data_IF_221781874238
#
_entry.id   IF_221781874238
#
_cell.length_a   1.000
_cell.length_b   1.000
_cell.length_c   1.000
_cell.angle_alpha   90.00
_cell.angle_beta   90.00
_cell.angle_gamma   90.00
#
_symmetry.space_group_name_H-M   'P 1'
#
loop_
_entity.id
_entity.type
_entity.pdbx_description
1 polymer ?
#
# COMPACT_ATOMS: atom_id res chain seq x y z
N UNK A 1 34.70 -19.02 18.81
CA UNK A 1 33.33 -19.55 19.33
C UNK A 1 32.97 -18.18 19.90
N UNK A 2 31.87 -16.92 19.21
CA UNK A 2 31.06 -16.40 20.27
C UNK A 2 30.02 -16.26 19.15
N UNK A 3 28.61 -16.72 19.86
CA UNK A 3 27.83 -17.22 18.99
C UNK A 3 26.50 -15.62 19.56
N UNK A 4 26.91 -15.21 18.19
CA UNK A 4 25.02 -14.01 18.47
C UNK A 4 23.84 -14.88 18.16
N UNK A 5 23.34 -14.85 19.71
CA UNK A 5 22.52 -16.02 19.05
C UNK A 5 20.94 -14.37 17.98
N UNK A 6 21.08 -14.65 17.08
CA UNK A 6 19.97 -14.27 16.18
C UNK A 6 18.28 -13.93 17.04
N UNK A 7 18.24 -13.17 17.69
CA UNK A 7 17.31 -12.99 18.36
C UNK A 7 16.24 -12.91 16.74
N UNK A 8 15.33 -13.84 17.08
CA UNK A 8 14.36 -14.69 15.90
C UNK A 8 13.19 -13.13 15.89
N UNK A 9 12.72 -13.16 14.65
CA UNK A 9 11.44 -11.84 14.71
C UNK A 9 10.07 -12.67 15.45
N UNK A 10 9.72 -11.39 15.61
CA UNK A 10 8.26 -11.92 17.12
C UNK A 10 7.14 -12.94 16.28
N UNK A 11 6.58 -13.59 17.22
CA UNK A 11 6.35 -14.59 16.82
C UNK A 11 4.54 -13.37 15.98
N UNK A 12 4.09 -14.47 14.86
CA UNK A 12 2.97 -13.59 14.85
C UNK A 12 2.04 -13.51 14.96
N UNK A 13 1.79 -13.82 16.32
CA UNK A 13 0.34 -13.72 17.32
C UNK A 13 0.96 -12.58 18.04
N UNK A 14 1.89 -12.48 18.35
CA UNK A 14 2.28 -11.41 19.76
C UNK A 14 1.57 -10.41 19.50
N UNK A 15 1.19 -9.81 20.47
CA UNK A 15 0.14 -8.48 20.33
C UNK A 15 1.27 -7.50 19.67
N UNK A 16 0.42 -6.19 19.02
CA UNK A 16 1.18 -4.98 18.53
C UNK A 16 1.17 -4.20 19.77
N UNK A 17 2.55 -3.64 19.66
CA UNK A 17 2.60 -2.22 20.24
C UNK A 17 1.80 -1.11 20.83
N UNK A 18 1.20 -0.57 21.10
CA UNK A 18 0.95 0.32 21.54
C UNK A 18 1.32 1.88 20.76
N UNK A 19 0.51 2.52 19.79
CA UNK A 19 0.70 3.34 18.82
C UNK A 19 1.51 4.45 20.01
N UNK A 20 2.66 4.70 19.32
CA UNK A 20 3.44 5.88 19.49
C UNK A 20 3.14 7.12 19.16
N UNK A 21 3.09 7.30 17.84
CA UNK A 21 2.18 8.52 17.56
C UNK A 21 1.23 8.93 18.16
N UNK A 22 0.81 10.14 18.54
CA UNK A 22 0.10 10.85 19.30
C UNK A 22 -1.33 10.33 18.51
N UNK A 23 -2.47 10.43 19.49
CA UNK A 23 -3.61 10.37 18.66
C UNK A 23 -4.68 11.11 17.80
N UNK A 24 -3.88 12.89 18.14
CA UNK A 24 -4.00 14.00 17.21
C UNK A 24 -3.59 13.76 16.00
N UNK A 25 -2.63 13.64 16.10
CA UNK A 25 -1.56 13.43 14.59
C UNK A 25 -2.48 12.09 14.02
N UNK A 26 -2.36 10.94 14.43
CA UNK A 26 -3.33 9.75 13.67
C UNK A 26 -4.81 10.40 13.45
N UNK A 27 -5.59 10.77 14.15
CA UNK A 27 -7.00 11.56 13.74
C UNK A 27 -6.92 12.52 12.83
N UNK A 28 -5.78 13.20 12.68
CA UNK A 28 -5.63 14.43 11.48
C UNK A 28 -5.19 14.01 10.39
N UNK A 29 -4.55 12.78 10.29
CA UNK A 29 -4.21 12.15 9.11
C UNK A 29 -5.31 11.69 7.78
N UNK A 30 -6.30 10.89 8.87
CA UNK A 30 -7.50 9.96 8.17
C UNK A 30 -8.21 11.03 7.86
N UNK A 31 -8.76 10.98 6.84
CA UNK A 31 -9.93 12.23 6.11
C UNK A 31 -11.26 11.34 5.86
N UNK A 32 -11.89 10.70 5.79
CA UNK A 32 -13.64 9.99 5.05
C UNK A 32 -14.42 10.45 4.45
N UNK A 33 -14.86 10.43 3.40
CA UNK A 33 -16.22 10.93 2.96
C UNK A 33 -17.35 10.39 3.85
N UNK A 34 -18.41 11.51 4.29
CA UNK A 34 -19.93 11.06 4.50
C UNK A 34 -20.65 9.81 4.77
N UNK A 35 -20.15 9.34 3.22
CA UNK A 35 -20.98 7.76 3.28
C UNK A 35 -20.20 6.94 4.42
N UNK A 36 -19.27 6.70 4.51
CA UNK A 36 -18.17 5.55 5.26
C UNK A 36 -19.37 5.74 6.87
N UNK A 37 -19.94 6.97 7.06
CA UNK A 37 -20.83 6.66 8.27
C UNK A 37 -21.98 6.03 7.87
N UNK A 38 -22.06 5.65 7.03
CA UNK A 38 -23.66 5.69 6.91
C UNK A 38 -24.06 4.25 5.67
N UNK A 39 -23.01 4.10 4.81
CA UNK A 39 -23.15 2.61 3.46
C UNK A 39 -22.88 1.95 3.97
N UNK A 40 -23.99 0.59 3.92
CA UNK A 40 -23.61 -0.51 4.53
C UNK A 40 -22.62 -1.22 3.94
N UNK A 41 -21.83 -0.70 2.55
CA UNK A 41 -20.56 -1.80 2.47
C UNK A 41 -19.72 -1.01 3.05
N UNK A 42 -18.33 -2.06 2.60
CA UNK A 42 -16.83 -1.74 3.22
C UNK A 42 -16.31 -0.61 2.60
N UNK A 43 -15.84 0.18 3.66
CA UNK A 43 -15.45 1.25 3.43
C UNK A 43 -13.86 0.93 2.40
N UNK A 44 -13.55 1.61 1.61
CA UNK A 44 -11.91 2.02 0.46
C UNK A 44 -11.22 2.47 1.54
N UNK A 45 -9.89 1.92 2.14
CA UNK A 45 -8.63 3.22 2.28
C UNK A 45 -7.45 2.99 1.33
N UNK A 46 -7.12 4.14 1.20
CA UNK A 46 -6.96 4.49 -0.13
C UNK A 46 -5.63 5.06 1.10
N UNK A 47 -3.99 4.25 0.76
CA UNK A 47 -2.65 4.59 1.03
C UNK A 47 -1.97 4.95 -0.57
N UNK A 48 -1.08 6.56 0.14
CA UNK A 48 0.04 6.92 -1.24
C UNK A 48 1.15 6.56 -1.25
N UNK A 49 1.31 6.15 -2.06
CA UNK A 49 2.89 6.05 -2.67
C UNK A 49 4.22 6.91 -1.89
N UNK A 50 5.79 6.58 -2.25
CA UNK A 50 6.87 7.45 -1.72
C UNK A 50 6.52 8.52 -2.19
N UNK A 51 6.82 9.48 -1.24
CA UNK A 51 6.94 11.25 -2.11
C UNK A 51 5.74 11.49 -1.62
N UNK A 52 5.08 11.45 -1.86
CA UNK A 52 3.47 11.64 -1.98
C UNK A 52 2.30 12.00 -0.69
N UNK A 53 1.17 13.00 -0.62
CA UNK A 53 0.05 12.93 0.26
C UNK A 53 -0.98 12.45 -0.84
N UNK A 54 -1.80 11.92 -0.25
CA UNK A 54 -3.30 11.56 -0.83
C UNK A 54 -3.78 12.51 -1.51
N UNK A 55 -4.17 13.60 -1.42
CA UNK A 55 -4.11 14.50 -2.13
C UNK A 55 -3.80 14.52 -4.02
N UNK A 56 -1.99 14.67 -3.54
CA UNK A 56 -1.32 14.34 -5.14
C UNK A 56 -1.69 13.06 -5.46
N UNK A 57 -1.83 12.15 -4.86
CA UNK A 57 -1.97 11.02 -5.43
C UNK A 57 -2.82 10.72 -6.17
N UNK A 58 -4.39 10.76 -5.14
CA UNK A 58 -5.93 10.27 -5.57
C UNK A 58 -6.83 11.06 -5.87
N UNK A 59 -6.75 12.58 -5.88
CA UNK A 59 -7.51 13.41 -5.51
C UNK A 59 -8.44 13.52 -7.04
N UNK A 60 -7.56 13.56 -8.13
CA UNK A 60 -8.17 13.89 -9.16
C UNK A 60 -7.90 12.42 -10.32
N UNK A 61 -7.88 11.60 -9.51
CA UNK A 61 -8.22 10.15 -10.22
C UNK A 61 -8.99 9.05 -9.60
N UNK A 62 -8.65 8.04 -8.46
CA UNK A 62 -9.39 7.12 -7.28
C UNK A 62 -10.35 7.76 -6.52
N UNK A 63 -9.91 9.12 -6.42
CA UNK A 63 -10.99 9.68 -5.58
C UNK A 63 -12.36 10.26 -6.01
N UNK A 64 -11.77 10.84 -7.04
CA UNK A 64 -13.24 11.20 -8.33
C UNK A 64 -14.19 9.73 -8.96
N UNK A 65 -13.52 8.47 -9.24
CA UNK A 65 -14.52 7.21 -9.40
C UNK A 65 -14.49 6.90 -8.37
N UNK A 66 -13.72 6.66 -7.33
CA UNK A 66 -14.96 6.22 -6.19
C UNK A 66 -16.19 7.26 -5.88
N UNK A 67 -16.02 8.21 -6.19
CA UNK A 67 -17.61 9.59 -5.79
C UNK A 67 -18.42 9.09 -6.72
N UNK A 68 -18.20 8.79 -8.09
CA UNK A 68 -18.71 8.83 -9.05
C UNK A 68 -19.90 7.43 -9.32
N UNK A 69 -18.62 6.30 -8.67
CA UNK A 69 -19.84 5.77 -8.29
C UNK A 69 -20.52 4.95 -6.68
N UNK A 70 -20.06 6.31 -6.45
CA UNK A 70 -20.59 6.29 -4.55
C UNK A 70 -20.08 5.29 -3.29
N UNK A 71 -19.31 5.24 -3.97
CA UNK A 71 -18.09 3.97 -3.00
C UNK A 71 -17.56 5.02 -2.06
N UNK A 72 -17.96 4.21 -0.62
CA UNK A 72 -17.37 4.49 0.53
C UNK A 72 -15.89 5.08 1.48
N UNK A 73 -15.21 6.08 1.19
CA UNK A 73 -13.96 5.91 1.20
C UNK A 73 -13.32 6.87 2.19
N UNK A 74 -11.93 6.66 2.59
CA UNK A 74 -11.21 7.44 3.30
C UNK A 74 -9.87 7.23 2.88
N UNK A 75 -8.81 8.28 3.03
CA UNK A 75 -7.71 8.27 2.63
C UNK A 75 -6.71 8.88 3.92
N UNK A 76 -5.62 8.14 4.23
CA UNK A 76 -4.55 8.14 5.10
C UNK A 76 -3.64 8.88 4.61
N UNK A 77 -2.92 10.06 5.08
CA UNK A 77 -2.19 10.65 5.19
C UNK A 77 -0.61 10.59 5.93
N UNK A 78 0.65 9.77 5.09
CA UNK A 78 1.67 8.99 5.77
C UNK A 78 2.59 10.39 6.08
N UNK A 79 3.43 10.14 7.11
CA UNK A 79 4.15 10.73 7.89
C UNK A 79 5.04 11.97 6.77
N UNK A 80 5.22 13.05 6.39
CA UNK A 80 6.01 13.59 5.44
C UNK A 80 5.97 12.99 4.10
N UNK A 81 4.91 13.30 3.61
CA UNK A 81 5.15 12.23 2.07
C UNK A 81 5.53 11.33 1.79
N UNK A 82 5.43 10.18 2.98
CA UNK A 82 5.92 8.71 3.38
C UNK A 82 6.79 8.71 3.38
N UNK A 83 8.13 9.65 2.95
CA UNK A 83 9.61 9.35 3.47
C UNK A 83 9.98 9.19 4.55
N UNK A 84 9.05 9.12 5.76
CA UNK A 84 9.94 9.21 7.26
C UNK A 84 10.25 7.60 7.07
N UNK A 85 10.43 7.25 8.39
CA UNK A 85 10.39 5.61 8.70
C UNK A 85 9.10 5.07 8.55
N UNK A 86 8.86 3.92 7.48
CA UNK A 86 7.89 3.32 7.42
C UNK A 86 7.04 2.60 8.67
N UNK A 87 7.76 2.22 9.71
CA UNK A 87 7.79 1.60 10.80
C UNK A 87 6.28 2.91 11.67
N UNK A 88 6.80 3.72 11.64
CA UNK A 88 6.47 4.79 11.68
C UNK A 88 4.66 4.78 11.72
N UNK A 89 4.76 4.86 9.63
CA UNK A 89 4.21 5.02 9.02
C UNK A 89 2.64 4.14 9.26
N UNK A 90 3.46 3.15 9.51
CA UNK A 90 2.35 1.58 9.97
C UNK A 90 1.52 2.31 11.15
N UNK A 91 1.77 2.86 11.99
CA UNK A 91 0.80 3.42 13.07
C UNK A 91 -0.02 4.01 12.14
N UNK A 92 -0.01 4.82 11.33
CA UNK A 92 -1.34 5.11 10.54
C UNK A 92 -2.10 4.53 10.48
N UNK A 93 -1.64 3.73 9.60
CA UNK A 93 -2.77 2.52 8.84
C UNK A 93 -3.18 1.84 10.16
N UNK A 94 -2.75 1.41 11.02
CA UNK A 94 -3.18 0.57 12.53
C UNK A 94 -4.44 1.43 12.76
N UNK A 95 -4.02 2.91 13.15
CA UNK A 95 -5.28 3.78 13.71
C UNK A 95 -6.33 3.93 12.38
N UNK A 96 -6.27 4.07 10.88
CA UNK A 96 -6.99 4.11 10.63
C UNK A 96 -8.06 2.95 9.94
N UNK A 97 -7.18 1.69 9.93
CA UNK A 97 -7.75 0.23 10.32
C UNK A 97 -9.06 0.18 11.12
N UNK A 98 -8.10 0.94 12.79
CA UNK A 98 -8.98 0.20 13.82
C UNK A 98 -10.66 1.46 13.69
N UNK A 99 -9.89 2.43 13.26
CA UNK A 99 -11.34 3.84 13.22
C UNK A 99 -12.13 4.09 12.18
N UNK A 100 -11.83 3.13 11.00
CA UNK A 100 -12.72 2.61 9.86
C UNK A 100 -13.67 1.66 10.14
N UNK A 101 -12.69 0.46 10.87
CA UNK A 101 -13.64 -0.49 11.58
C UNK A 101 -14.93 -0.07 12.51
N UNK A 102 -14.62 0.97 12.89
CA UNK A 102 -15.28 1.28 14.25
C UNK A 102 -16.63 1.83 13.78
N UNK A 103 -16.99 2.34 12.60
CA UNK A 103 -18.08 2.78 11.98
C UNK A 103 -19.09 1.74 12.22
N UNK A 104 -20.21 1.74 13.08
CA UNK A 104 -21.08 0.88 12.80
C UNK A 104 -22.04 0.42 11.38
N UNK A 105 -21.98 -0.61 10.78
CA UNK A 105 -22.79 -0.66 9.56
C UNK A 105 -23.91 -1.30 10.14
N UNK A 106 -24.94 -1.49 9.23
CA UNK A 106 -26.13 -1.48 10.01
C UNK A 106 -26.05 -3.25 10.68
N UNK A 107 -25.15 -3.89 10.48
CA UNK A 107 -24.88 -5.06 11.01
C UNK A 107 -23.68 -5.01 12.31
N UNK A 108 -23.17 -3.91 12.69
CA UNK A 108 -22.12 -3.93 13.72
C UNK A 108 -20.51 -3.27 12.82
N UNK A 109 -19.51 -3.51 13.48
CA UNK A 109 -18.50 -2.91 12.99
C UNK A 109 -17.94 -3.68 11.54
N UNK A 110 -17.45 -3.16 10.40
CA UNK A 110 -16.83 -3.87 9.20
C UNK A 110 -15.74 -3.89 8.77
N UNK A 111 -15.19 -4.59 7.88
CA UNK A 111 -14.32 -4.60 7.47
C UNK A 111 -13.69 -3.24 6.73
N UNK A 112 -12.59 -3.50 6.18
CA UNK A 112 -12.12 -2.36 5.31
C UNK A 112 -11.52 -2.66 4.09
N UNK A 113 -11.74 -2.39 3.27
CA UNK A 113 -11.03 -2.33 1.73
C UNK A 113 -9.93 -1.39 1.91
N UNK A 114 -8.91 -2.17 1.48
CA UNK A 114 -7.54 -1.66 1.69
C UNK A 114 -7.28 -1.26 0.05
N UNK A 115 -6.82 -0.44 -0.39
CA UNK A 115 -5.50 -0.08 -1.87
C UNK A 115 -4.54 0.70 -1.74
N UNK A 116 -3.31 0.30 -1.68
CA UNK A 116 -2.34 0.89 -1.71
C UNK A 116 -1.68 0.53 -3.09
N UNK A 117 -0.44 2.34 -3.34
CA UNK A 117 0.30 2.14 -4.59
C UNK A 117 1.88 1.98 -3.42
N UNK A 118 2.50 1.39 -4.42
CA UNK A 118 3.85 1.41 -4.36
C UNK A 118 4.35 1.62 -3.20
N UNK A 119 5.14 2.14 -2.26
CA UNK A 119 5.12 1.87 -0.67
C UNK A 119 3.74 2.01 0.02
N UNK A 120 2.68 2.44 -0.36
CA UNK A 120 1.45 2.43 0.19
C UNK A 120 0.39 1.14 -0.23
N UNK A 121 0.85 0.33 -0.76
CA UNK A 121 1.00 -1.11 -1.03
C UNK A 121 1.35 -2.01 -0.01
N UNK A 122 2.90 -1.67 0.45
CA UNK A 122 3.22 -2.46 1.69
C UNK A 122 3.02 -2.54 3.00
N UNK A 123 2.66 -0.71 3.15
CA UNK A 123 2.90 -0.47 4.11
C UNK A 123 1.71 -1.54 5.24
N UNK A 124 0.54 -1.79 4.76
CA UNK A 124 -0.42 -2.49 5.29
C UNK A 124 -0.27 -3.78 5.98
N UNK A 125 1.17 -4.39 4.90
CA UNK A 125 1.47 -5.87 5.48
C UNK A 125 2.45 -5.85 6.86
N UNK A 126 2.77 -4.31 7.38
CA UNK A 126 3.77 -4.13 8.54
C UNK A 126 2.55 -3.89 9.37
N UNK A 127 1.01 -3.53 8.80
CA UNK A 127 0.39 -3.40 10.47
C UNK A 127 -0.52 -4.69 10.49
N UNK A 128 -0.57 -5.35 9.51
CA UNK A 128 -0.78 -6.99 9.32
C UNK A 128 -0.25 -7.67 10.55
N UNK A 129 1.11 -7.66 10.10
CA UNK A 129 2.01 -8.26 10.61
C UNK A 129 2.70 -8.45 12.18
N UNK A 130 2.72 -6.93 12.58
CA UNK A 130 2.75 -6.43 14.02
C UNK A 130 1.76 -5.72 14.80
N UNK A 131 0.64 -5.69 14.59
CA UNK A 131 -0.55 -5.77 15.32
C UNK A 131 -1.43 -6.23 14.90
N UNK A 132 -1.68 -7.88 15.03
CA UNK A 132 -2.28 -8.99 14.69
C UNK A 132 -3.67 -8.66 15.06
N UNK A 133 -4.27 -7.59 15.86
CA UNK A 133 -5.47 -7.40 16.04
C UNK A 133 -6.28 -6.42 14.53
N UNK A 134 -5.55 -6.05 13.81
CA UNK A 134 -5.93 -5.61 12.58
C UNK A 134 -6.44 -6.79 11.43
N UNK A 135 -6.02 -7.91 11.47
CA UNK A 135 -6.39 -9.00 10.35
C UNK A 135 -8.04 -8.81 10.14
N UNK A 136 -8.32 -8.77 11.42
CA UNK A 136 -10.15 -8.75 11.22
C UNK A 136 -10.66 -7.59 10.90
N UNK A 137 -10.22 -6.89 10.95
CA UNK A 137 -10.23 -5.32 10.27
C UNK A 137 -10.17 -5.31 8.69
N UNK A 138 -9.92 -6.06 7.89
CA UNK A 138 -9.42 -6.09 6.47
C UNK A 138 -9.93 -7.26 5.63
N UNK A 139 -10.56 -6.68 4.87
CA UNK A 139 -11.34 -8.03 3.89
C UNK A 139 -10.23 -8.44 2.89
N UNK A 140 -10.24 -7.07 1.60
CA UNK A 140 -9.41 -6.58 1.01
C UNK A 140 -8.03 -5.82 1.04
N UNK A 141 -6.78 -6.40 0.89
CA UNK A 141 -5.38 -5.71 0.71
C UNK A 141 -4.84 -5.84 -0.92
N UNK A 142 -4.90 -4.83 -1.26
CA UNK A 142 -4.74 -4.13 -2.59
C UNK A 142 -3.81 -3.74 -3.12
N UNK A 143 -2.35 -4.37 -3.23
CA UNK A 143 -1.48 -3.43 -3.54
C UNK A 143 -1.08 -3.19 -5.17
N UNK A 144 -1.21 -2.07 -5.61
CA UNK A 144 -0.61 -1.35 -7.25
C UNK A 144 0.60 -1.45 -6.94
N UNK A 145 1.67 -1.83 -7.78
CA UNK A 145 3.11 -2.11 -8.36
C UNK A 145 3.58 -1.44 -6.32
N UNK A 146 3.37 -2.60 -5.24
CA UNK A 146 3.72 -2.41 -4.36
C UNK A 146 5.07 -2.97 -4.10
N UNK A 147 6.03 -2.23 -2.75
CA UNK A 147 7.44 -2.56 -2.75
C UNK A 147 7.44 -3.70 -1.72
N UNK A 148 6.36 -4.80 -2.35
CA UNK A 148 6.30 -5.56 -1.10
C UNK A 148 7.67 -6.30 -0.87
N UNK A 149 8.65 -6.58 -1.90
CA UNK A 149 9.87 -7.15 -1.26
C UNK A 149 11.28 -5.89 -2.05
N UNK A 150 10.90 -4.81 -1.38
CA UNK A 150 11.40 -3.54 -1.98
C UNK A 150 12.08 -3.59 -3.11
N UNK A 151 13.35 -3.12 -3.76
CA UNK A 151 13.33 -2.94 -4.99
C UNK A 151 15.11 -2.71 -5.28
N UNK A 152 15.79 -3.03 -5.90
CA UNK A 152 16.84 -2.71 -6.29
C UNK A 152 17.41 -1.44 -6.79
N UNK A 153 16.34 -0.69 -7.38
CA UNK A 153 16.78 0.36 -7.79
C UNK A 153 16.88 1.53 -6.69
N UNK A 154 16.34 1.42 -5.54
CA UNK A 154 16.19 1.89 -4.29
C UNK A 154 17.92 2.05 -3.42
N UNK A 155 18.48 1.06 -4.00
CA UNK A 155 19.88 0.31 -3.81
C UNK A 155 20.93 1.10 -4.60
N UNK A 156 20.31 2.08 -6.21
CA UNK A 156 20.95 2.62 -6.98
C UNK A 156 20.83 3.84 -6.20
N UNK A 157 19.56 4.37 -5.99
CA UNK A 157 19.22 5.74 -5.46
C UNK A 157 19.31 5.97 -4.14
N UNK A 158 20.38 5.33 -3.70
CA UNK A 158 20.52 5.42 -2.07
C UNK A 158 21.88 4.89 -1.87
N UNK A 159 22.91 5.51 -2.52
CA UNK A 159 24.43 4.66 -2.23
C UNK A 159 24.78 5.14 -0.72
N UNK A 160 25.22 6.65 -0.51
CA UNK A 160 25.67 6.93 0.90
C UNK A 160 24.34 7.66 1.41
N UNK A 161 23.61 8.35 1.28
CA UNK A 161 22.63 8.95 2.29
C UNK A 161 21.31 9.09 1.40
N UNK A 162 20.25 8.74 1.77
CA UNK A 162 18.74 9.10 1.54
C UNK A 162 17.76 9.00 2.33
N UNK A 163 16.37 9.50 2.23
CA UNK A 163 15.43 9.56 3.21
C UNK A 163 14.90 7.82 3.81
N UNK A 164 14.63 7.76 5.29
CA UNK A 164 14.35 6.71 5.86
C UNK A 164 13.66 5.69 4.99
N UNK A 165 12.26 5.83 4.10
CA UNK A 165 11.97 4.76 3.49
C UNK A 165 12.32 4.40 2.46
N UNK A 166 13.25 5.38 1.55
CA UNK A 166 14.27 4.66 0.60
C UNK A 166 14.89 3.66 0.76
N UNK A 167 15.93 4.07 2.23
CA UNK A 167 16.63 2.57 2.78
C UNK A 167 15.66 1.41 2.91
N UNK A 168 14.57 2.04 3.75
CA UNK A 168 13.74 0.86 4.32
C UNK A 168 13.10 -0.17 2.94
N UNK A 169 13.05 0.54 1.45
CA UNK A 169 12.30 0.47 0.50
C UNK A 169 13.45 -0.80 -0.33
N UNK A 170 14.59 -0.69 0.30
CA UNK A 170 16.13 -1.92 -0.29
C UNK A 170 15.05 -2.98 -0.23
N UNK A 171 15.43 -3.99 -1.37
CA UNK A 171 15.34 -5.29 -1.66
C UNK A 171 16.15 -6.00 -0.25
N UNK A 172 17.45 -5.32 0.32
CA UNK A 172 18.29 -6.09 1.01
C UNK A 172 17.65 -5.30 2.71
N UNK A 173 17.49 -4.36 2.66
CA UNK A 173 17.11 -3.96 3.89
C UNK A 173 16.86 -4.66 5.44
N UNK A 174 16.87 -4.06 6.17
CA UNK A 174 16.83 -4.91 7.73
C UNK A 174 14.76 -4.76 7.85
N UNK A 175 13.92 -3.75 7.43
CA UNK A 175 12.86 -3.43 6.97
C UNK A 175 12.04 -4.51 6.09
N UNK A 176 12.25 -4.94 4.95
CA UNK A 176 11.70 -5.72 3.88
C UNK A 176 12.29 -7.20 4.72
N UNK A 177 13.39 -7.81 5.05
CA UNK A 177 13.56 -8.79 5.93
C UNK A 177 12.71 -8.89 7.20
N UNK A 178 12.02 -8.03 7.84
CA UNK A 178 11.16 -8.24 9.27
C UNK A 178 10.02 -7.90 8.28
N UNK A 179 9.66 -7.62 6.82
CA UNK A 179 8.12 -7.51 6.72
C UNK A 179 7.86 -9.11 6.16
N UNK A 180 8.67 -9.09 5.62
CA UNK A 180 8.52 -10.48 4.70
C UNK A 180 9.08 -12.09 6.18
N UNK A 181 9.06 -11.64 7.33
CA UNK A 181 9.07 -12.82 8.42
C UNK A 181 8.50 -13.59 8.73
N UNK A 182 8.29 -14.72 8.44
CA UNK A 182 7.06 -16.03 8.61
C UNK A 182 6.69 -15.84 7.96
N UNK A 183 5.48 -15.23 7.12
CA UNK A 183 4.40 -14.74 6.75
C UNK A 183 4.14 -13.67 5.77
N UNK A 184 3.45 -13.57 4.37
CA UNK A 184 3.61 -12.57 3.93
C UNK A 184 1.92 -12.13 4.28
N UNK A 185 0.96 -13.26 3.78
CA UNK A 185 -0.34 -13.07 4.30
C UNK A 185 -1.24 -13.82 5.29
N UNK A 186 -2.11 -13.53 5.85
CA UNK A 186 -3.01 -13.62 7.11
C UNK A 186 -4.28 -14.52 6.69
N UNK A 187 -5.08 -15.50 6.88
CA UNK A 187 -6.35 -15.89 7.00
C UNK A 187 -7.19 -15.24 6.86
N UNK A 188 -7.74 -15.55 5.90
CA UNK A 188 -9.75 -14.75 6.45
C UNK A 188 -9.31 -13.38 5.44
N UNK A 189 -8.16 -12.73 5.29
CA UNK A 189 -8.13 -12.11 3.92
C UNK A 189 -8.01 -12.25 2.76
N UNK A 190 -8.42 -11.56 1.67
CA UNK A 190 -7.61 -11.52 0.21
C UNK A 190 -6.65 -10.69 -0.12
N UNK A 191 -5.77 -10.60 -0.71
CA UNK A 191 -4.44 -10.28 -0.92
C UNK A 191 -4.53 -10.31 -2.57
N UNK A 192 -4.48 -8.85 -3.31
CA UNK A 192 -4.35 -8.70 -4.48
C UNK A 192 -3.48 -7.51 -5.07
N UNK A 193 -2.52 -8.23 -5.50
CA UNK A 193 -1.01 -7.98 -6.07
C UNK A 193 -1.11 -7.86 -7.12
N UNK A 194 -1.46 -6.04 -7.76
CA UNK A 194 -1.32 -5.85 -9.45
C UNK A 194 0.16 -5.32 -9.57
N UNK A 195 0.65 -5.95 -10.73
CA UNK A 195 1.96 -5.44 -10.71
C UNK A 195 1.93 -4.78 -12.24
N UNK A 196 2.92 -4.35 -13.04
CA UNK A 196 3.11 -4.08 -14.07
C UNK A 196 4.58 -4.45 -14.89
N UNK A 197 4.72 -5.22 -15.51
CA UNK A 197 6.14 -5.72 -16.36
C UNK A 197 7.10 -4.59 -17.09
N UNK A 198 6.17 -3.17 -16.86
CA UNK A 198 6.96 -2.16 -17.59
C UNK A 198 7.17 -1.42 -16.07
N UNK A 199 7.21 -1.50 -15.10
CA UNK A 199 7.62 -1.00 -13.82
C UNK A 199 9.16 -0.79 -13.88
N UNK A 200 9.41 0.08 -13.41
CA UNK A 200 10.84 1.25 -13.70
C UNK A 200 11.51 1.21 -12.36
N UNK A 201 10.37 1.20 -11.31
CA UNK A 201 10.99 1.81 -10.54
C UNK A 201 10.72 0.88 -9.19
N UNK A 202 10.01 -0.34 -8.80
CA UNK A 202 9.64 -1.77 -8.23
C UNK A 202 10.25 -2.73 -9.36
N UNK A 203 11.06 -3.00 -8.83
CA UNK A 203 12.06 -4.63 -9.72
C UNK A 203 12.31 -4.98 -9.21
N UNK A 204 12.69 -6.48 -9.48
CA UNK A 204 11.65 -7.27 -10.49
C UNK A 204 10.59 -7.32 -10.22
N UNK A 205 9.73 -7.04 -11.69
CA UNK A 205 8.43 -7.35 -11.60
C UNK A 205 8.30 -7.99 -13.03
N UNK A 206 8.46 -8.88 -13.23
CA UNK A 206 8.36 -9.29 -14.92
C UNK A 206 7.81 -10.37 -15.03
N UNK A 207 7.23 -11.19 -13.59
CA UNK A 207 6.16 -12.10 -13.70
C UNK A 207 5.61 -12.13 -11.22
N UNK A 208 5.10 -13.09 -11.72
CA UNK A 208 4.66 -13.07 -10.25
C UNK A 208 5.21 -13.60 -9.08
N UNK A 209 6.41 -13.68 -9.37
CA UNK A 209 7.84 -13.86 -8.40
C UNK A 209 7.89 -12.77 -7.59
N UNK A 210 7.98 -11.53 -8.71
CA UNK A 210 8.67 -10.02 -8.72
C UNK A 210 7.97 -9.79 -7.37
N UNK A 211 8.92 -8.02 -7.11
CA UNK A 211 8.79 -7.86 -5.69
C UNK A 211 7.54 -7.31 -5.44
N UNK A 212 6.46 -7.01 -6.14
CA UNK A 212 5.11 -6.73 -5.87
C UNK A 212 4.18 -7.79 -5.37
N UNK A 213 4.33 -8.79 -5.85
CA UNK A 213 3.87 -10.24 -5.79
C UNK A 213 3.93 -11.08 -3.99
N UNK A 214 3.18 -11.26 -3.62
CA UNK A 214 3.02 -11.69 -2.17
C UNK A 214 3.52 -13.52 -2.58
N UNK A 215 4.47 -13.99 -1.77
CA UNK A 215 4.30 -15.74 -2.17
C UNK A 215 3.49 -16.64 -0.89
N UNK A 216 3.70 -16.04 0.19
CA UNK A 216 3.46 -16.95 1.45
C UNK A 216 2.61 -16.55 2.36
N UNK A 217 2.02 -17.72 3.12
CA UNK A 217 1.11 -17.30 4.43
C UNK A 217 -0.11 -17.88 3.99
N UNK A 218 -0.98 -17.84 4.47
CA UNK A 218 -2.54 -18.48 4.63
C UNK A 218 -3.45 -17.39 3.82
N UNK A 219 -3.36 -16.30 3.68
CA UNK A 219 -4.27 -15.30 2.79
C UNK A 219 -4.56 -16.26 1.02
N UNK A 220 -6.00 -15.60 0.74
CA UNK A 220 -6.07 -15.59 -0.42
C UNK A 220 -5.35 -14.90 -1.20
N UNK A 221 -4.53 -15.54 -2.38
CA UNK A 221 -3.43 -14.88 -3.12
C UNK A 221 -3.72 -14.56 -4.42
N UNK A 222 -3.72 -13.30 -5.24
CA UNK A 222 -3.63 -13.11 -6.50
C UNK A 222 -3.01 -12.27 -7.18
N UNK A 223 -1.93 -12.45 -7.51
CA UNK A 223 -0.68 -11.56 -8.20
C UNK A 223 -1.14 -11.50 -10.11
N UNK A 224 -1.51 -10.60 -10.01
CA UNK A 224 -1.80 -10.16 -11.88
C UNK A 224 -0.96 -8.96 -12.61
N UNK A 225 0.09 -9.33 -12.99
CA UNK A 225 0.23 -8.39 -14.35
C UNK A 225 -0.92 -7.92 -15.07
N UNK A 226 -1.07 -6.59 -14.88
CA UNK A 226 -1.82 -5.24 -16.17
C UNK A 226 -1.53 -6.61 -17.62
N UNK A 227 -0.75 -7.08 -17.94
CA UNK A 227 -0.32 -7.51 -18.93
C UNK A 227 -0.70 -8.87 -19.19
N UNK A 228 -1.53 -9.29 -18.12
CA UNK A 228 -2.25 -10.98 -18.09
C UNK A 228 -3.54 -10.48 -18.90
N UNK A 229 -4.46 -9.37 -18.81
CA UNK A 229 -5.47 -8.61 -18.73
C UNK A 229 -5.05 -8.37 -20.54
N UNK A 230 -3.79 -7.65 -20.70
CA UNK A 230 -3.94 -6.36 -21.72
C UNK A 230 -2.82 -6.71 -21.73
N UNK A 231 -2.33 -7.89 -23.23
CA UNK A 231 -0.75 -8.14 -23.25
C UNK A 231 -0.03 -7.41 -24.05
N UNK A 232 -0.41 -6.19 -24.66
CA UNK A 232 0.50 -5.54 -25.15
C UNK A 232 0.35 -3.88 -24.02
N UNK A 233 -0.22 -3.94 -22.80
CA UNK A 233 -0.28 -2.85 -22.14
C UNK A 233 1.16 -2.30 -21.58
N UNK A 234 1.46 -1.40 -21.50
CA UNK A 234 2.64 -0.27 -21.32
C UNK A 234 2.60 0.72 -20.03
N UNK A 235 2.08 0.58 -18.62
CA UNK A 235 1.97 1.07 -17.52
C UNK A 235 3.07 0.76 -16.89
N UNK A 236 3.95 2.48 -16.82
CA UNK A 236 4.63 2.81 -15.92
C UNK A 236 4.45 2.43 -14.02
N UNK A 237 5.56 2.58 -13.45
CA UNK A 237 4.87 2.81 -12.03
C UNK A 237 3.98 3.87 -11.69
N UNK A 238 4.00 5.23 -12.16
CA UNK A 238 3.17 6.39 -12.41
C UNK A 238 2.16 5.93 -12.34
N UNK A 239 1.91 5.33 -13.35
CA UNK A 239 0.62 5.37 -14.15
C UNK A 239 -0.06 4.30 -13.06
N UNK A 240 0.01 3.34 -12.76
CA UNK A 240 -0.18 2.42 -12.11
C UNK A 240 -0.76 2.84 -10.53
N UNK A 241 -0.39 3.65 -10.23
CA UNK A 241 -0.91 4.18 -9.13
C UNK A 241 -1.52 5.63 -9.04
N UNK A 242 -2.27 5.54 -10.33
CA UNK A 242 -2.65 7.16 -11.00
C UNK A 242 -3.84 6.68 -11.81
N UNK A 243 -3.00 6.55 -13.15
CA UNK A 243 -4.25 7.00 -14.23
C UNK A 243 -5.24 5.61 -14.91
N UNK A 244 -4.26 4.86 -14.75
CA UNK A 244 -3.61 3.12 -15.44
C UNK A 244 -5.06 2.57 -15.65
N UNK A 245 -6.38 2.25 -16.82
CA UNK A 245 -7.59 1.61 -16.68
C UNK A 245 -7.71 0.39 -16.44
N UNK A 246 -6.21 -0.27 -16.61
CA UNK A 246 -6.00 -1.75 -16.13
C UNK A 246 -6.03 -2.19 -14.29
N UNK A 247 -4.62 -1.53 -14.08
CA UNK A 247 -5.02 -1.22 -13.01
C UNK A 247 -6.41 -1.38 -11.88
N UNK A 248 -6.38 0.10 -12.02
CA UNK A 248 -7.96 0.46 -11.70
C UNK A 248 -8.76 -0.42 -11.57
N UNK A 249 -9.12 -1.00 -12.85
CA UNK A 249 -10.22 -2.10 -13.01
C UNK A 249 -10.09 -3.62 -12.23
N UNK A 250 -8.91 -3.26 -11.87
CA UNK A 250 -8.46 -5.19 -10.58
C UNK A 250 -8.25 -4.63 -9.72
N UNK A 251 -8.01 -3.38 -9.20
CA UNK A 251 -8.18 -2.92 -7.91
C UNK A 251 -9.76 -2.39 -7.48
N UNK A 252 -10.74 -2.11 -8.27
CA UNK A 252 -11.79 -2.35 -8.28
C UNK A 252 -13.05 -3.69 -8.13
N UNK A 253 -12.52 -4.33 -9.08
CA UNK A 253 -12.64 -5.74 -9.10
C UNK A 253 -12.95 -6.17 -7.87
N UNK A 254 -11.24 -6.48 -7.03
CA UNK A 254 -11.10 -7.22 -5.81
C UNK A 254 -11.97 -6.63 -4.90
N UNK A 255 -12.18 -5.27 -4.47
CA UNK A 255 -12.84 -4.16 -3.42
C UNK A 255 -14.18 -4.51 -3.94
N UNK A 256 -14.88 -5.69 -4.39
CA UNK A 256 -16.17 -4.83 -5.02
C UNK A 256 -16.87 -6.69 -5.25
N UNK A 257 -16.02 -7.37 -5.18
CA UNK A 257 -16.10 -9.03 -5.46
C UNK A 257 -15.71 -9.71 -3.67
N UNK A 258 -16.23 -11.39 -3.20
CA UNK A 258 -15.76 -11.56 -2.58
C UNK A 258 -14.32 -12.45 -3.51
N UNK A 259 -13.79 -12.55 -2.63
CA UNK A 259 -12.07 -12.62 -2.49
C UNK A 259 -11.30 -12.05 -3.50
N UNK A 260 -10.26 -12.39 -3.60
CA UNK A 260 -8.87 -11.67 -4.51
C UNK A 260 -9.63 -10.98 -6.03
N UNK A 261 -9.05 -10.41 -6.79
CA UNK A 261 -9.43 -9.80 -7.96
C UNK A 261 -9.59 -11.33 -9.11
N UNK A 262 -9.90 -10.88 -10.18
CA UNK A 262 -9.78 -12.13 -10.99
C UNK A 262 -9.60 -11.42 -11.99
N UNK A 263 -8.48 -11.80 -13.19
CA UNK A 263 -8.17 -10.97 -14.81
C UNK A 263 -9.32 -11.47 -15.73
N UNK A 264 -9.83 -12.87 -15.48
CA UNK A 264 -10.98 -13.13 -16.69
C UNK A 264 -12.52 -12.47 -16.15
N UNK A 265 -12.35 -11.65 -15.10
CA UNK A 265 -13.81 -10.73 -14.42
C UNK A 265 -13.79 -9.48 -15.34
N UNK A 266 -12.12 -8.55 -15.48
CA UNK A 266 -11.93 -7.60 -16.35
C UNK A 266 -12.56 -7.76 -17.83
N UNK A 267 -13.08 -6.90 -18.63
CA UNK A 267 -13.69 -6.87 -19.49
C UNK A 267 -12.33 -6.19 -20.80
N UNK A 268 -12.13 -7.16 -21.91
CA UNK A 268 -11.06 -6.55 -22.63
C UNK A 268 -11.78 -5.76 -23.14
N UNK A 269 -12.48 -4.48 -23.07
CA UNK A 269 -12.38 -3.60 -23.55
C UNK A 269 -11.61 -2.46 -22.85
N UNK A 270 -11.34 -2.47 -21.73
CA UNK A 270 -10.44 -1.62 -21.16
C UNK A 270 -8.53 -1.56 -21.53
N UNK A 271 -9.01 -2.52 -22.55
CA UNK A 271 -7.41 -2.21 -22.96
C UNK A 271 -7.04 -1.35 -23.89
N UNK A 272 -8.57 -0.71 -24.06
CA UNK A 272 -8.39 0.19 -25.02
C UNK A 272 -9.14 2.04 -24.66
N UNK A 273 -8.93 1.44 -23.17
CA UNK A 273 -9.32 3.11 -22.40
C UNK A 273 -7.84 4.20 -21.89
N UNK A 274 -7.86 5.03 -22.28
CA UNK A 274 -6.55 6.17 -21.96
C UNK A 274 -6.22 5.81 -20.94
N UNK A 275 -7.05 6.15 -20.06
CA UNK A 275 -7.16 6.28 -18.49
C UNK A 275 -8.85 5.61 -17.62
N UNK A 276 -7.96 5.91 -16.57
CA UNK A 276 -9.27 5.34 -15.30
C UNK A 276 -10.29 6.18 -15.43
N UNK A 277 -11.50 5.53 -14.98
CA UNK A 277 -12.88 6.84 -15.26
C UNK A 277 -13.05 8.11 -14.28
N UNK A 278 -11.98 8.05 -13.31
CA UNK A 278 -12.01 9.10 -12.80
C UNK A 278 -10.80 10.20 -13.04
N UNK A 279 -10.06 10.07 -13.85
CA UNK A 279 -9.11 10.87 -14.79
C UNK A 279 -10.14 11.93 -15.60
N UNK A 280 -10.18 13.32 -15.65
CA UNK A 280 -10.77 14.00 -16.42
C UNK A 280 -9.98 14.48 -17.87
N UNK A 281 -9.94 13.90 -18.88
CA UNK A 281 -8.62 13.76 -19.81
C UNK A 281 -8.91 15.75 -20.56
N UNK A 282 -9.22 16.38 -20.43
CA UNK A 282 -8.79 17.86 -20.32
C UNK A 282 -8.02 18.48 -19.43
N UNK A 283 -8.09 17.75 -18.35
CA UNK A 283 -7.08 18.78 -17.13
C UNK A 283 -5.58 17.49 -16.90
N UNK A 284 -5.70 16.61 -17.60
CA UNK A 284 -4.90 15.45 -17.27
C UNK A 284 -3.22 15.77 -16.91
N UNK A 285 -3.04 16.29 -18.53
CA UNK A 285 -1.35 17.19 -18.56
C UNK A 285 -0.91 18.45 -17.22
N UNK A 286 -2.12 18.60 -16.92
CA UNK A 286 -1.97 19.47 -15.47
C UNK A 286 -1.83 19.07 -14.09
N UNK A 287 -2.32 17.75 -14.10
CA UNK A 287 -2.85 17.10 -12.81
C UNK A 287 -1.48 16.13 -12.96
N UNK A 288 -1.44 15.81 -13.85
CA UNK A 288 0.20 14.55 -13.94
C UNK A 288 1.38 15.52 -13.69
N UNK A 289 1.32 16.76 -14.39
CA UNK A 289 2.22 17.55 -14.35
C UNK A 289 2.32 17.54 -12.83
N UNK A 290 2.06 18.20 -11.95
CA UNK A 290 1.79 18.52 -10.32
C UNK A 290 2.11 17.23 -9.69
N UNK A 291 1.38 16.04 -9.88
CA UNK A 291 1.57 14.72 -9.35
C UNK A 291 3.34 14.84 -9.67
N UNK A 292 4.46 14.80 -11.16
CA UNK A 292 5.17 14.52 -10.99
C UNK A 292 6.26 15.69 -10.37
N UNK A 293 5.81 16.76 -10.78
CA UNK A 293 6.54 18.04 -9.72
C UNK A 293 6.57 17.57 -8.18
N UNK A 294 5.22 17.43 -7.82
CA UNK A 294 5.61 16.27 -6.30
C UNK A 294 6.18 15.78 -5.84
N UNK A 295 6.63 14.48 -6.45
CA UNK A 295 7.60 13.57 -6.54
C UNK A 295 8.89 14.12 -6.50
N UNK A 296 8.96 15.04 -7.57
CA UNK A 296 10.59 15.63 -7.64
C UNK A 296 10.36 16.30 -6.65
N UNK A 297 9.83 16.99 -6.43
CA UNK A 297 10.65 18.26 -5.00
C UNK A 297 10.56 17.21 -4.13
N UNK A 298 9.79 16.93 -3.47
CA UNK A 298 9.56 15.82 -2.25
C UNK A 298 11.01 15.32 -2.21
N UNK A 299 11.28 14.37 -3.51
CA UNK A 299 12.34 13.58 -3.33
C UNK A 299 13.95 14.25 -3.50
N UNK A 300 13.61 15.33 -4.15
CA UNK A 300 15.13 16.19 -4.20
C UNK A 300 15.25 16.95 -2.93
N UNK A 301 14.52 17.32 -1.97
CA UNK A 301 14.65 18.06 -1.28
C UNK A 301 14.33 17.87 0.40
N UNK A 302 14.04 16.25 0.51
CA UNK A 302 13.81 15.81 1.53
C UNK A 302 14.94 15.04 2.43
N UNK A 303 15.15 15.46 4.27
CA UNK A 303 16.15 15.27 4.93
C UNK A 303 16.75 13.59 4.79
N UNK A 304 18.25 13.90 3.77
CA UNK A 304 18.85 12.65 4.14
C UNK A 304 19.64 11.86 5.23
N UNK A 305 19.25 10.14 5.57
CA UNK A 305 19.89 9.64 6.61
C UNK A 305 21.04 9.35 6.03
N UNK A 306 22.46 8.72 6.53
CA UNK A 306 23.10 7.73 5.88
C UNK A 306 22.31 6.29 6.34
N UNK A 307 22.03 5.99 7.06
CA UNK A 307 21.71 4.45 7.15
C UNK A 307 19.96 4.25 7.15
N UNK A 308 19.62 3.81 7.30
CA UNK A 308 18.61 2.79 7.59
C UNK A 308 17.97 2.76 8.78
N UNK A 309 16.78 3.22 9.40
CA UNK A 309 16.52 3.57 10.56
C UNK A 309 16.51 1.85 11.06
N UNK A 310 17.05 1.58 12.17
CA UNK A 310 16.87 0.23 13.22
C UNK A 310 15.58 0.51 13.23
N UNK A 311 15.06 -1.29 13.37
CA UNK A 311 13.99 -2.01 13.56
C UNK A 311 13.10 -1.71 15.15
N UNK A 312 12.15 -0.89 15.07
CA UNK A 312 11.01 -1.13 16.42
C UNK A 312 11.84 -2.07 17.43
N UNK A 313 12.18 -1.94 18.67
CA UNK A 313 11.84 -3.57 19.64
C UNK A 313 11.16 -4.33 19.06
N UNK A 314 9.68 -4.17 19.11
CA UNK A 314 8.43 -4.74 18.95
C UNK A 314 8.55 -5.91 17.52
N UNK A 315 9.44 -5.38 16.49
CA UNK A 315 9.95 -6.40 15.62
C UNK A 315 10.66 -7.40 15.76
N UNK A 316 11.25 -7.80 17.26
CA UNK A 316 12.14 -8.72 17.19
C UNK A 316 11.96 -9.49 18.88
N UNK A 317 11.24 -10.99 18.75
CA UNK A 317 11.56 -11.78 19.88
C UNK A 317 11.95 -11.41 21.24
N UNK A 318 12.93 -9.99 21.22
CA UNK A 318 13.66 -10.37 22.70
C UNK A 318 12.91 -9.20 23.42
N UNK A 319 12.04 -8.69 22.66
CA UNK A 319 11.94 -7.13 23.04
C UNK A 319 10.90 -7.61 24.30
N UNK A 320 11.10 -7.33 25.59
CA UNK A 320 10.22 -7.45 26.51
C UNK A 320 9.27 -6.10 26.45
N UNK A 321 8.19 -6.26 26.33
CA UNK A 321 6.86 -5.54 26.34
C UNK A 321 6.77 -4.70 27.86
#
# INVERSE_FOLDING_TARGET
>A
MVGVARAGYAPLNQPGPKLEVSGRLLRAALRCTPEVASDPREPILLIPGTTLTPEANFSWNYERALTALGLPYCTVELPNHAMSDIQVAAEYVVYALRRMSSFEGKNGARKVQVIGYSQGGMVPRWALRFWPDTRKLVDDDVGLDASNHGTVTAEAACLEACAPAVWQQRDNSAFTAALNSYAETFPAISYTEVYSQNDEIVVPNLNEQGSSSVHSGAGEIANIAVQEVCPGHVADHLAMGSYDPVGYALAIDAVTHAGPAQASRIAATVCAEPFQPGVDPSTFAQDDAKYDQEISEVFATYPRSKSEPPLKCYVTASCRG
#
